data_IF_288269623735
#
_entry.id   IF_288269623735
#
_cell.length_a   1.000
_cell.length_b   1.000
_cell.length_c   1.000
_cell.angle_alpha   90.00
_cell.angle_beta   90.00
_cell.angle_gamma   90.00
#
_symmetry.space_group_name_H-M   'P 1'
#
loop_
_entity.id
_entity.type
_entity.pdbx_description
1 polymer ?
#
# COMPACT_ATOMS: atom_id res chain seq x y z
N UNK A 1 -7.99 17.54 -0.91
CA UNK A 1 -7.97 18.50 -1.04
C UNK A 1 -8.57 19.73 0.14
N UNK A 2 -9.14 19.42 0.35
CA UNK A 2 -9.40 21.11 1.34
C UNK A 2 -8.31 21.02 2.51
N UNK A 3 -7.85 19.86 3.02
CA UNK A 3 -7.39 19.80 4.30
C UNK A 3 -5.56 20.43 3.54
N UNK A 4 -5.01 19.90 1.86
CA UNK A 4 -3.77 20.53 1.70
C UNK A 4 -3.53 21.97 1.02
N UNK A 5 -5.05 22.83 1.09
CA UNK A 5 -5.37 24.05 0.72
C UNK A 5 -4.80 24.96 2.33
N UNK A 6 -5.47 24.19 3.34
CA UNK A 6 -5.05 24.75 4.75
C UNK A 6 -3.76 24.86 4.80
N UNK A 7 -2.94 23.65 4.73
CA UNK A 7 -1.84 23.80 4.50
C UNK A 7 -0.87 24.49 3.59
N UNK A 8 -1.34 25.27 2.77
CA UNK A 8 -0.92 26.13 1.65
C UNK A 8 -0.28 24.97 0.74
N UNK A 9 -1.11 23.88 0.59
CA UNK A 9 -0.05 22.96 -0.41
C UNK A 9 -0.71 22.80 -1.93
N UNK A 10 0.05 22.61 -2.87
CA UNK A 10 -0.25 22.04 -4.04
C UNK A 10 -0.95 20.59 -4.43
N UNK A 11 -2.55 20.61 -3.85
CA UNK A 11 -2.90 19.65 -3.93
C UNK A 11 -2.90 18.47 -5.17
N UNK A 12 -2.89 18.98 -6.04
CA UNK A 12 -2.68 18.37 -7.35
C UNK A 12 -1.15 18.06 -8.03
N UNK A 13 -0.11 18.62 -7.54
CA UNK A 13 1.13 17.81 -7.64
C UNK A 13 1.12 16.53 -6.76
N UNK A 14 0.48 16.78 -5.48
CA UNK A 14 0.55 15.90 -3.94
C UNK A 14 -0.43 14.15 -4.98
N UNK A 15 -1.55 14.51 -5.42
CA UNK A 15 -1.99 14.16 -6.14
C UNK A 15 -1.60 12.97 -6.87
N UNK A 16 -0.58 13.59 -7.93
CA UNK A 16 -0.11 13.12 -9.68
C UNK A 16 1.17 12.24 -8.81
N UNK A 17 1.71 12.71 -7.65
CA UNK A 17 2.95 12.24 -7.22
C UNK A 17 2.36 11.56 -5.97
N UNK A 18 1.42 10.53 -5.33
CA UNK A 18 1.09 9.68 -4.27
C UNK A 18 1.07 8.54 -4.55
N UNK A 19 1.70 7.60 -4.01
CA UNK A 19 1.56 6.47 -4.39
C UNK A 19 0.24 5.50 -4.09
N UNK A 20 -0.20 5.01 -5.12
CA UNK A 20 -1.95 4.65 -5.02
C UNK A 20 -2.90 4.99 -4.93
N UNK A 21 -2.56 6.22 -5.82
CA UNK A 21 -3.70 7.17 -5.58
C UNK A 21 -4.71 7.06 -6.61
N UNK A 22 -6.10 6.97 -5.92
CA UNK A 22 -6.93 6.88 -7.19
C UNK A 22 -7.02 7.51 -8.66
N UNK A 23 -6.43 8.62 -8.50
CA UNK A 23 -6.29 9.16 -9.64
C UNK A 23 -5.27 8.67 -10.81
N UNK A 24 -4.02 8.04 -10.53
CA UNK A 24 -3.34 7.10 -11.18
C UNK A 24 -4.07 5.83 -11.41
N UNK A 25 -4.98 5.07 -10.98
CA UNK A 25 -5.82 3.73 -10.78
C UNK A 25 -7.09 3.56 -11.81
N UNK A 26 -7.58 5.21 -11.45
CA UNK A 26 -8.97 4.85 -11.46
C UNK A 26 -9.25 6.03 -12.98
N UNK A 27 -8.19 7.19 -13.26
CA UNK A 27 -8.36 7.36 -13.68
C UNK A 27 -7.26 7.98 -15.34
N UNK A 28 -5.96 7.48 -14.81
CA UNK A 28 -4.83 6.90 -15.80
C UNK A 28 -4.90 5.45 -15.94
N UNK A 29 -5.81 4.78 -15.31
CA UNK A 29 -6.41 3.16 -15.77
C UNK A 29 -4.35 2.44 -15.85
N UNK A 30 -3.84 2.68 -14.84
CA UNK A 30 -2.66 1.99 -14.23
C UNK A 30 -2.77 0.99 -13.03
N UNK A 31 -1.86 -0.22 -13.32
CA UNK A 31 -2.78 -1.53 -12.91
C UNK A 31 -1.92 -1.54 -11.59
N UNK A 32 -1.58 -2.78 -10.95
CA UNK A 32 -1.14 -3.02 -9.59
C UNK A 32 0.29 -2.82 -9.79
N UNK A 33 0.92 -3.36 -11.25
CA UNK A 33 2.30 -3.17 -11.08
C UNK A 33 3.04 -1.78 -10.96
N UNK A 34 2.37 -0.12 -11.57
CA UNK A 34 2.71 0.89 -11.01
C UNK A 34 3.13 1.43 -9.80
N UNK A 35 1.69 0.12 -8.95
CA UNK A 35 1.45 0.67 -7.51
C UNK A 35 2.98 -0.19 -6.87
N UNK A 36 3.29 -1.56 -7.28
CA UNK A 36 4.42 -2.38 -6.44
C UNK A 36 5.74 -1.71 -7.33
N UNK A 37 6.56 -0.96 -8.06
CA UNK A 37 7.39 -0.31 -8.93
C UNK A 37 7.38 0.86 -8.05
N UNK A 38 6.29 1.84 -7.83
CA UNK A 38 6.45 2.92 -6.79
C UNK A 38 6.81 2.42 -5.67
N UNK A 39 6.16 1.30 -5.09
CA UNK A 39 6.92 0.68 -3.32
C UNK A 39 8.12 0.26 -3.06
N UNK A 40 8.65 -0.03 -4.41
CA UNK A 40 9.44 -0.62 -4.34
C UNK A 40 11.28 0.01 -3.84
N UNK A 41 10.80 1.34 -4.31
CA UNK A 41 12.60 2.12 -4.02
C UNK A 41 12.24 2.68 -2.70
N UNK A 42 11.28 2.62 -1.90
CA UNK A 42 10.69 2.62 -0.32
C UNK A 42 11.47 1.82 0.32
N UNK A 43 11.13 0.39 -0.10
CA UNK A 43 11.41 -0.39 0.75
C UNK A 43 12.62 -0.45 0.41
N UNK A 44 13.41 -0.64 -0.26
CA UNK A 44 15.09 -0.17 -0.83
C UNK A 44 15.93 0.37 0.07
N UNK A 45 14.79 1.84 0.51
CA UNK A 45 15.39 3.18 1.31
C UNK A 45 15.15 2.38 2.80
N UNK A 46 14.26 1.66 3.33
CA UNK A 46 13.52 1.22 4.59
C UNK A 46 14.99 0.12 5.03
N UNK A 47 15.10 -0.78 3.81
CA UNK A 47 16.20 -1.59 4.30
C UNK A 47 17.56 -0.94 4.50
N UNK A 48 18.27 0.13 3.41
CA UNK A 48 19.58 1.21 3.43
C UNK A 48 19.53 1.43 5.38
N UNK A 49 18.36 1.88 5.18
CA UNK A 49 18.68 2.58 6.75
C UNK A 49 18.16 1.68 8.32
N UNK A 50 17.24 0.83 7.90
CA UNK A 50 17.31 -0.91 9.01
C UNK A 50 19.33 -1.18 9.06
N UNK A 51 19.05 -1.25 10.27
CA UNK A 51 20.46 -2.28 10.91
C UNK A 51 19.82 -3.82 10.55
N UNK A 52 21.04 -4.80 10.33
CA UNK A 52 20.68 -5.95 9.83
C UNK A 52 20.22 -6.59 10.91
N UNK A 53 19.24 -7.69 10.61
CA UNK A 53 18.44 -8.22 11.45
C UNK A 53 17.30 -7.93 12.75
N UNK A 54 17.35 -6.57 12.38
CA UNK A 54 16.28 -5.52 12.78
C UNK A 54 14.85 -5.71 12.07
N UNK A 55 14.03 -5.12 12.93
CA UNK A 55 12.42 -5.62 12.29
C UNK A 55 11.77 -3.85 11.68
N UNK A 56 10.67 -4.33 11.25
CA UNK A 56 10.20 -3.33 10.41
C UNK A 56 8.87 -3.95 10.02
N UNK A 57 7.71 -3.09 11.01
CA UNK A 57 6.45 -3.50 10.34
C UNK A 57 5.50 -2.45 9.39
N UNK A 58 4.91 -3.26 8.86
CA UNK A 58 4.39 -2.64 7.95
C UNK A 58 2.54 -3.10 8.21
N UNK A 59 1.52 -1.94 8.29
CA UNK A 59 0.30 -1.73 8.21
C UNK A 59 -0.03 -1.75 6.63
N UNK A 60 -0.78 -2.71 5.83
CA UNK A 60 -1.01 -3.00 4.56
C UNK A 60 -2.50 -3.29 4.14
N UNK A 61 -3.25 -2.75 4.04
CA UNK A 61 -4.77 -3.24 3.26
C UNK A 61 -4.76 -4.12 2.11
N UNK A 62 -6.05 -5.20 1.54
CA UNK A 62 -6.00 -5.12 0.19
C UNK A 62 -6.61 -3.83 -0.86
N UNK A 63 -6.33 -4.05 -2.01
CA UNK A 63 -6.44 -2.77 -3.00
C UNK A 63 -7.57 -3.31 -3.84
N UNK A 64 -8.18 -3.01 -4.21
CA UNK A 64 -8.92 -3.06 -5.70
C UNK A 64 -8.35 -1.78 -6.35
N UNK A 65 -7.96 -2.41 -8.15
CA UNK A 65 -7.38 -1.93 -8.48
C UNK A 65 -8.31 -2.52 -10.24
N UNK A 66 -8.60 -1.74 -10.65
CA UNK A 66 -9.72 -1.74 -11.61
C UNK A 66 -10.84 -2.94 -11.36
N UNK A 67 -11.54 -3.11 -10.13
CA UNK A 67 -12.64 -4.07 -9.86
C UNK A 67 -11.76 -5.02 -9.68
N UNK A 68 -10.61 -5.24 -9.80
CA UNK A 68 -9.74 -6.53 -9.54
C UNK A 68 -9.08 -6.34 -7.95
N UNK A 69 -9.31 -7.22 -7.11
CA UNK A 69 -8.71 -7.34 -5.55
C UNK A 69 -7.72 -7.77 -5.27
N UNK A 70 -6.50 -7.09 -4.98
CA UNK A 70 -5.18 -7.91 -4.37
C UNK A 70 -4.84 -7.62 -3.35
N UNK A 71 -4.05 -8.59 -2.58
CA UNK A 71 -3.91 -8.47 -1.63
C UNK A 71 -2.73 -8.23 -0.91
N UNK A 72 -3.27 -7.23 -0.14
CA UNK A 72 -1.57 -6.23 0.52
C UNK A 72 -0.01 -7.11 1.21
N UNK A 73 -1.08 -8.32 1.77
CA UNK A 73 -0.23 -9.60 1.95
C UNK A 73 0.97 -10.16 0.99
N UNK A 74 0.50 -10.30 -0.38
CA UNK A 74 1.30 -10.89 -1.26
C UNK A 74 1.94 -9.75 -2.22
N UNK A 75 1.58 -8.75 -2.20
CA UNK A 75 2.14 -7.14 -2.75
C UNK A 75 3.53 -7.39 -1.75
N UNK A 76 3.16 -7.35 -0.24
CA UNK A 76 4.83 -6.99 0.85
C UNK A 76 5.18 -8.61 0.51
N UNK A 77 5.05 -9.06 0.13
CA UNK A 77 6.11 -10.34 -0.04
C UNK A 77 6.75 -10.70 -0.92
N UNK A 78 6.02 -9.77 -2.10
CA UNK A 78 6.98 -9.76 -3.51
C UNK A 78 7.88 -8.04 -3.09
N UNK A 79 7.60 -7.45 -2.59
CA UNK A 79 8.51 -6.97 -2.24
C UNK A 79 9.27 -6.74 -1.39
N UNK A 80 9.02 -7.40 -0.03
CA UNK A 80 9.80 -8.07 0.56
C UNK A 80 11.28 -8.74 -0.15
N UNK A 81 10.98 -9.42 -1.20
CA UNK A 81 11.89 -10.61 -1.41
C UNK A 81 12.90 -10.01 -2.31
N UNK A 82 12.60 -8.78 -3.04
CA UNK A 82 12.89 -7.84 -3.95
C UNK A 82 14.06 -7.10 -3.21
N UNK A 83 13.50 -6.52 -1.93
CA UNK A 83 14.07 -5.89 -1.05
C UNK A 83 15.19 -6.02 0.08
N UNK A 84 15.65 -7.25 -0.03
CA UNK A 84 16.00 -8.11 1.49
C UNK A 84 15.09 -8.17 2.33
N UNK A 85 14.52 -8.15 2.42
CA UNK A 85 13.37 -8.74 4.01
C UNK A 85 13.01 -9.79 3.95
N UNK A 86 12.85 -10.30 4.82
CA UNK A 86 11.98 -11.82 5.21
C UNK A 86 10.40 -11.58 6.25
N UNK A 87 9.32 -12.27 5.72
CA UNK A 87 7.95 -11.82 6.83
C UNK A 87 8.45 -12.73 7.92
N UNK A 88 8.43 -12.44 9.38
CA UNK A 88 8.80 -13.25 9.94
C UNK A 88 7.73 -13.50 10.76
N UNK A 89 6.54 -13.13 10.25
CA UNK A 89 4.94 -13.18 11.22
C UNK A 89 3.99 -12.07 10.69
N UNK A 90 2.78 -12.12 10.13
CA UNK A 90 1.68 -11.40 9.91
C UNK A 90 0.23 -11.82 10.33
N UNK A 91 -0.29 -10.94 10.84
CA UNK A 91 -1.65 -10.92 11.41
C UNK A 91 -2.81 -10.02 10.71
N UNK A 92 -3.56 -10.58 9.81
CA UNK A 92 -4.69 -10.02 9.48
C UNK A 92 -6.18 -10.33 10.02
N UNK A 93 -7.16 -9.19 9.75
CA UNK A 93 -8.45 -8.73 9.92
C UNK A 93 -9.33 -8.58 9.28
N UNK A 94 -10.45 -8.62 8.83
CA UNK A 94 -10.79 -8.60 7.53
C UNK A 94 -11.81 -7.00 8.37
N UNK A 95 -11.82 -6.15 7.00
CA UNK A 95 -12.68 -4.89 7.10
C UNK A 95 -14.25 -5.09 6.55
N UNK A 96 -14.97 -4.25 7.20
CA UNK A 96 -16.44 -4.18 7.15
C UNK A 96 -16.60 -2.89 5.73
N UNK A 97 -16.65 -3.72 4.60
CA UNK A 97 -16.48 -3.27 3.89
C UNK A 97 -17.80 -2.46 3.05
N UNK A 98 -19.02 -2.70 4.00
CA UNK A 98 -20.60 -2.76 3.42
C UNK A 98 -20.42 -0.61 4.17
N UNK A 99 -19.05 -0.55 5.40
CA UNK A 99 -19.75 0.68 5.83
C UNK A 99 -19.81 2.31 4.66
N UNK A 100 -20.29 2.69 4.78
CA UNK A 100 -20.98 3.72 4.06
C UNK A 100 -19.50 5.07 3.70
N UNK A 101 -18.25 4.42 4.92
CA UNK A 101 -17.02 5.26 4.47
C UNK A 101 -16.34 4.81 3.32
N UNK A 102 -16.44 3.30 2.69
CA UNK A 102 -15.97 2.40 1.26
C UNK A 102 -16.92 3.48 0.05
N UNK A 103 -16.64 3.44 -0.65
CA UNK A 103 -17.00 4.25 -1.90
C UNK A 103 -17.15 2.76 -2.24
N UNK A 104 -18.83 2.65 -3.05
CA UNK A 104 -19.37 1.93 -3.29
C UNK A 104 -18.72 0.68 -4.43
N UNK A 105 -17.46 1.17 -5.51
CA UNK A 105 -16.62 0.52 -6.30
C UNK A 105 -15.52 -0.08 -5.49
N UNK A 106 -15.12 0.00 -4.75
CA UNK A 106 -14.41 -0.65 -3.52
C UNK A 106 -14.72 -1.24 -2.21
N UNK A 107 -16.25 -1.89 -2.43
CA UNK A 107 -17.03 -2.11 -1.64
C UNK A 107 -16.79 -3.82 -2.10
N UNK A 108 -16.04 -4.56 -2.12
CA UNK A 108 -15.51 -5.92 -2.19
C UNK A 108 -15.62 -7.00 -0.78
N UNK A 109 -16.78 -7.88 -0.53
CA UNK A 109 -16.40 -8.41 0.52
C UNK A 109 -15.04 -9.21 0.98
N UNK A 110 -14.59 -9.00 1.88
CA UNK A 110 -13.36 -10.18 2.03
C UNK A 110 -11.95 -9.85 1.97
N UNK A 111 -12.42 -7.82 1.58
CA UNK A 111 -10.99 -6.94 2.22
C UNK A 111 -10.34 -7.33 3.46
N UNK A 112 -8.83 -7.49 3.62
CA UNK A 112 -8.32 -7.42 4.60
C UNK A 112 -7.54 -6.30 5.26
N UNK A 113 -7.15 -6.20 6.52
CA UNK A 113 -5.90 -5.58 6.45
C UNK A 113 -4.88 -6.28 7.20
N UNK A 114 -3.69 -5.97 6.70
CA UNK A 114 -2.60 -7.23 6.75
C UNK A 114 -1.61 -6.40 7.79
N UNK A 115 -0.91 -6.71 8.90
CA UNK A 115 -0.13 -6.59 9.66
C UNK A 115 1.29 -7.16 9.85
N UNK A 116 2.33 -7.14 9.14
CA UNK A 116 3.56 -7.87 8.47
C UNK A 116 4.74 -7.42 9.29
N UNK A 117 5.34 -8.68 10.40
CA UNK A 117 6.62 -8.13 10.92
C UNK A 117 7.50 -8.50 9.89
N UNK A 118 8.65 -7.57 9.16
CA UNK A 118 9.33 -7.78 8.13
C UNK A 118 10.60 -7.66 8.90
N UNK A 119 11.94 -8.65 8.47
CA UNK A 119 13.39 -8.56 9.31
C UNK A 119 14.05 -8.50 8.27
N UNK A 120 15.13 -7.65 8.32
CA UNK A 120 15.91 -7.36 7.21
C UNK A 120 17.01 -8.70 7.55
N UNK A 121 17.11 -9.14 6.26
CA UNK A 121 18.05 -10.37 6.08
C UNK A 121 19.82 -9.77 6.68
#
# INVERSE_FOLDING_TARGET
>A
KHRMNWLDMDWQTVRDNEIGSRYIHSSRREGIDTYVDALEPCFAQFNRILKKKKYFVIIIGDSVIQQEKFSGMDVTKKLASRTGFEVVKSLNYELDTTSRLFIKSFRQKGKKEHILLLQKI
#
